data_IF_802066517608
#
_entry.id   IF_802066517608
#
_cell.length_a   1.000
_cell.length_b   1.000
_cell.length_c   1.000
_cell.angle_alpha   90.00
_cell.angle_beta   90.00
_cell.angle_gamma   90.00
#
_symmetry.space_group_name_H-M   'P 1'
#
loop_
_entity.id
_entity.type
_entity.pdbx_description
1 polymer ?
#
# COMPACT_ATOMS: atom_id res chain seq x y z
N UNK A 1 -32.66 32.40 -50.02
CA UNK A 1 -30.83 32.64 -48.96
C UNK A 1 -31.33 31.98 -47.53
N UNK A 2 -30.81 30.93 -47.70
CA UNK A 2 -30.55 29.85 -46.14
C UNK A 2 -29.70 28.62 -46.72
N UNK A 3 -28.39 28.98 -46.56
CA UNK A 3 -27.13 28.22 -46.90
C UNK A 3 -27.06 27.10 -45.89
N UNK A 4 -27.54 25.58 -46.01
CA UNK A 4 -27.42 24.15 -45.18
C UNK A 4 -25.71 24.35 -44.88
N UNK A 5 -25.33 25.04 -43.92
CA UNK A 5 -23.94 24.96 -43.28
C UNK A 5 -24.53 23.06 -42.21
N UNK A 6 -23.75 22.48 -42.82
CA UNK A 6 -23.91 21.15 -41.66
C UNK A 6 -22.86 21.42 -40.46
N UNK A 7 -23.43 21.26 -39.37
CA UNK A 7 -23.29 21.66 -38.29
C UNK A 7 -22.00 19.99 -37.71
N UNK A 8 -20.70 20.40 -38.30
CA UNK A 8 -19.54 19.76 -38.32
C UNK A 8 -19.40 18.91 -36.56
N UNK A 9 -20.29 17.46 -37.01
CA UNK A 9 -19.88 16.99 -35.42
C UNK A 9 -18.32 16.50 -35.24
N UNK A 10 -17.61 17.56 -35.07
CA UNK A 10 -16.67 17.03 -34.31
C UNK A 10 -16.90 15.62 -33.27
N UNK A 11 -16.24 14.66 -32.79
CA UNK A 11 -16.68 14.29 -31.44
C UNK A 11 -15.43 14.98 -30.81
N UNK A 12 -15.72 15.82 -29.77
CA UNK A 12 -14.91 16.02 -28.91
C UNK A 12 -14.36 15.04 -28.32
N UNK A 13 -13.11 14.86 -28.35
CA UNK A 13 -12.46 13.56 -27.65
C UNK A 13 -12.45 14.09 -26.24
N UNK A 14 -13.46 13.80 -25.69
CA UNK A 14 -13.19 13.35 -23.75
C UNK A 14 -12.46 12.84 -23.37
N UNK A 15 -11.16 13.22 -23.46
CA UNK A 15 -9.93 12.13 -23.29
C UNK A 15 -10.46 11.87 -21.57
N UNK A 16 -10.56 10.86 -21.05
CA UNK A 16 -10.75 10.18 -19.95
C UNK A 16 -9.63 9.68 -19.70
N UNK A 17 -8.84 10.51 -18.59
CA UNK A 17 -7.48 10.34 -17.97
C UNK A 17 -8.36 9.51 -16.81
N UNK A 18 -8.00 8.22 -16.56
CA UNK A 18 -8.30 7.46 -15.46
C UNK A 18 -7.23 7.27 -14.95
N UNK A 19 -6.79 7.57 -13.49
CA UNK A 19 -5.82 7.41 -12.12
C UNK A 19 -5.05 6.01 -13.16
N UNK A 20 -5.57 4.89 -13.48
CA UNK A 20 -5.14 3.53 -13.62
C UNK A 20 -4.11 4.29 -15.13
N UNK A 21 -4.07 5.50 -15.54
CA UNK A 21 -3.50 6.11 -16.84
C UNK A 21 -1.86 6.49 -16.37
N UNK A 22 -2.03 6.59 -15.35
CA UNK A 22 -0.65 7.12 -14.46
C UNK A 22 0.64 6.45 -14.78
N UNK A 23 1.72 7.19 -14.85
CA UNK A 23 3.24 6.32 -15.15
C UNK A 23 3.17 6.08 -13.54
N UNK A 24 3.95 4.41 -13.59
CA UNK A 24 4.19 4.15 -12.50
C UNK A 24 4.87 4.76 -11.57
N UNK A 25 6.23 5.88 -12.02
CA UNK A 25 6.79 6.44 -11.46
C UNK A 25 6.06 7.50 -10.53
N UNK A 26 5.21 8.25 -11.36
CA UNK A 26 4.17 9.22 -10.72
C UNK A 26 3.49 8.46 -9.50
N UNK A 27 3.25 7.44 -9.75
CA UNK A 27 2.12 6.08 -8.80
C UNK A 27 3.04 6.05 -7.39
N UNK A 28 4.74 5.50 -7.69
CA UNK A 28 5.59 5.49 -6.33
C UNK A 28 5.28 6.71 -5.73
N UNK A 29 5.62 7.86 -6.44
CA UNK A 29 6.11 9.26 -5.52
C UNK A 29 4.55 9.17 -5.04
N UNK A 30 3.14 9.60 -5.16
CA UNK A 30 2.05 9.54 -4.44
C UNK A 30 2.09 8.66 -3.47
N UNK A 31 2.62 7.27 -3.64
CA UNK A 31 2.17 6.10 -2.72
C UNK A 31 3.45 6.39 -1.28
N UNK A 32 4.45 7.05 -1.85
CA UNK A 32 5.44 7.31 -1.04
C UNK A 32 4.97 8.64 0.42
N UNK A 33 3.62 9.13 -0.29
CA UNK A 33 2.78 9.90 1.26
C UNK A 33 1.60 9.20 1.51
N UNK A 34 1.88 8.28 1.44
CA UNK A 34 0.56 7.33 1.52
C UNK A 34 0.76 6.02 2.86
N UNK A 35 0.35 5.57 4.07
CA UNK A 35 0.23 4.26 4.55
C UNK A 35 -0.02 3.81 4.35
N UNK A 36 1.16 2.15 4.50
CA UNK A 36 1.37 0.96 3.60
C UNK A 36 0.12 0.60 3.84
N UNK A 37 -1.16 0.06 4.68
CA UNK A 37 -2.44 -0.06 5.19
C UNK A 37 -3.30 0.37 3.79
N UNK A 38 -3.19 2.00 4.22
CA UNK A 38 -4.26 2.67 3.08
C UNK A 38 -3.89 2.06 1.68
N UNK A 39 -2.50 2.00 1.04
CA UNK A 39 -2.20 1.36 0.09
C UNK A 39 -3.22 -0.03 -0.77
N UNK A 40 -2.66 -0.97 0.39
CA UNK A 40 -2.69 -1.88 0.33
C UNK A 40 -4.38 -2.06 0.17
N UNK A 41 -5.23 -1.62 0.61
CA UNK A 41 -6.90 -1.73 0.98
C UNK A 41 -7.51 -0.41 0.04
N UNK A 42 -6.85 0.46 -0.65
CA UNK A 42 -7.06 0.95 -1.29
C UNK A 42 -6.76 0.37 -2.92
N UNK A 43 -5.96 -0.04 -3.31
CA UNK A 43 -5.23 -0.26 -4.94
C UNK A 43 -4.70 -1.82 -5.02
N UNK A 44 -4.89 -2.87 -3.90
CA UNK A 44 -4.14 -4.13 -3.97
C UNK A 44 -5.31 -5.23 -5.27
N UNK A 45 -6.67 -4.74 -4.64
CA UNK A 45 -8.13 -5.17 -5.23
C UNK A 45 -8.46 -4.74 -6.63
N UNK A 46 -7.54 -3.67 -7.39
CA UNK A 46 -7.68 -2.71 -8.56
C UNK A 46 -8.10 -3.80 -9.46
N UNK A 47 -6.07 -4.19 -9.81
CA UNK A 47 -5.45 -4.66 -11.04
C UNK A 47 -4.33 -5.79 -10.46
N UNK A 48 -4.01 -6.40 -11.60
CA UNK A 48 -2.31 -7.08 -11.39
C UNK A 48 -1.30 -5.77 -11.44
N UNK A 49 -1.43 -4.89 -12.19
CA UNK A 49 -0.61 -3.29 -12.14
C UNK A 49 -0.67 -3.02 -10.64
N UNK A 50 -1.43 -3.05 -10.34
CA UNK A 50 -1.47 -2.11 -8.67
C UNK A 50 -1.39 -2.96 -7.77
N UNK A 51 -1.54 -4.32 -7.85
CA UNK A 51 -0.99 -5.19 -7.11
C UNK A 51 0.16 -5.39 -7.10
N UNK A 52 1.04 -5.30 -8.05
CA UNK A 52 2.90 -5.68 -8.16
C UNK A 52 3.24 -4.08 -7.28
N UNK A 53 2.44 -3.46 -7.64
CA UNK A 53 2.76 -1.83 -7.30
C UNK A 53 3.29 -1.48 -5.53
N UNK A 54 1.78 -2.39 -5.00
CA UNK A 54 1.80 -2.91 -3.60
C UNK A 54 2.21 -3.73 -3.04
N UNK A 55 3.32 -4.77 -3.72
CA UNK A 55 4.10 -5.57 -3.18
C UNK A 55 5.51 -4.69 -3.71
N UNK A 56 5.61 -4.72 -4.58
CA UNK A 56 7.29 -4.19 -4.95
C UNK A 56 7.72 -2.66 -4.82
N UNK A 57 6.77 -2.06 -4.36
CA UNK A 57 7.48 -0.77 -4.07
C UNK A 57 8.41 -0.53 -2.79
N UNK A 58 8.91 0.62 -2.69
CA UNK A 58 9.84 0.70 -1.59
C UNK A 58 8.48 1.48 -0.66
N UNK A 59 7.85 1.33 -1.14
CA UNK A 59 6.91 2.00 0.06
C UNK A 59 6.89 1.18 1.45
N UNK A 60 6.82 -0.37 0.60
CA UNK A 60 7.08 -1.28 2.12
C UNK A 60 7.62 -1.52 2.83
N UNK A 61 9.16 -0.29 2.54
CA UNK A 61 9.84 -0.56 3.29
C UNK A 61 9.74 0.10 5.04
N UNK A 62 8.44 0.71 5.22
CA UNK A 62 7.84 1.55 6.10
C UNK A 62 6.84 1.18 6.87
N UNK A 63 6.40 0.29 7.66
CA UNK A 63 5.42 -0.54 7.93
C UNK A 63 4.84 0.41 9.35
N UNK A 64 3.50 0.90 9.45
CA UNK A 64 2.72 1.57 10.75
C UNK A 64 1.52 0.56 11.11
N UNK A 65 1.60 0.05 11.45
CA UNK A 65 0.03 -1.14 11.98
C UNK A 65 -0.31 -0.27 13.54
N UNK A 66 0.12 0.20 14.07
CA UNK A 66 -0.47 1.09 15.66
C UNK A 66 -1.96 1.38 15.19
N UNK A 67 -2.67 1.71 14.66
CA UNK A 67 -3.92 2.40 14.01
C UNK A 67 -4.83 0.87 13.77
N UNK A 68 -4.19 -0.35 13.25
CA UNK A 68 -4.95 -0.97 12.52
C UNK A 68 -5.77 -1.94 13.51
N UNK A 69 -6.84 -2.31 13.33
CA UNK A 69 -7.37 -2.87 14.15
C UNK A 69 -7.17 -4.85 14.10
N UNK A 70 -7.52 -5.56 14.57
CA UNK A 70 -7.23 -6.82 14.62
C UNK A 70 -8.03 -8.08 13.37
N UNK A 71 -9.01 -7.13 12.63
CA UNK A 71 -9.67 -8.14 11.61
C UNK A 71 -9.07 -7.27 10.84
N UNK A 72 -8.58 -6.83 10.38
CA UNK A 72 -7.58 -5.55 9.06
C UNK A 72 -6.53 -6.38 9.03
N UNK A 73 -6.14 -6.36 10.36
CA UNK A 73 -4.09 -7.42 10.37
C UNK A 73 -4.42 -8.49 9.93
N UNK A 74 -5.52 -9.41 10.43
CA UNK A 74 -5.34 -11.27 9.85
C UNK A 74 -5.09 -10.66 7.90
N UNK A 75 -5.54 -10.13 7.23
CA UNK A 75 -5.53 -10.12 5.83
C UNK A 75 -4.56 -9.35 5.51
N UNK A 76 -3.91 -8.38 5.98
CA UNK A 76 -2.80 -7.61 5.78
C UNK A 76 -1.51 -8.40 6.57
N UNK A 77 -1.43 -9.36 7.06
CA UNK A 77 -0.58 -9.58 7.66
C UNK A 77 -0.05 -10.97 6.91
N UNK A 78 -0.92 -11.57 6.17
CA UNK A 78 -0.27 -12.68 5.06
C UNK A 78 -0.25 -12.22 3.81
N UNK A 79 -1.40 -11.57 3.53
CA UNK A 79 -0.95 -10.68 1.97
C UNK A 79 0.19 -9.90 1.72
N UNK A 80 0.58 -8.95 2.97
CA UNK A 80 1.50 -7.84 2.74
C UNK A 80 2.24 -8.27 3.80
N UNK A 81 2.24 -8.49 4.99
CA UNK A 81 3.16 -8.59 5.79
C UNK A 81 3.65 -9.33 6.01
N UNK A 82 3.70 -10.77 5.81
CA UNK A 82 4.55 -11.61 5.75
C UNK A 82 5.43 -11.94 4.74
N UNK A 83 5.11 -11.72 3.19
CA UNK A 83 5.47 -11.75 1.88
C UNK A 83 6.81 -10.96 2.12
N UNK A 84 6.82 -9.52 2.78
CA UNK A 84 7.45 -8.36 2.43
C UNK A 84 9.04 -8.65 3.68
N UNK A 85 7.91 -9.37 4.56
CA UNK A 85 9.00 -8.95 6.28
C UNK A 85 10.25 -8.55 5.89
N UNK A 86 11.09 -9.73 4.89
CA UNK A 86 12.34 -9.25 4.85
C UNK A 86 13.12 -8.09 4.33
N UNK A 87 12.08 -6.93 3.60
CA UNK A 87 12.19 -5.72 3.31
C UNK A 87 12.01 -4.81 4.59
N UNK A 88 11.06 -4.84 5.43
CA UNK A 88 10.72 -3.83 6.10
C UNK A 88 11.92 -3.36 6.84
N UNK A 89 12.25 -1.98 6.95
CA UNK A 89 12.96 -1.11 7.45
C UNK A 89 12.55 -0.74 8.72
N UNK A 90 11.24 -0.33 8.86
CA UNK A 90 10.67 0.49 9.80
C UNK A 90 9.38 0.09 10.17
N UNK A 91 9.80 -0.88 11.51
CA UNK A 91 8.40 -1.04 11.72
C UNK A 91 7.52 -0.39 13.22
N UNK A 92 6.47 -0.14 13.01
CA UNK A 92 5.86 0.88 14.06
C UNK A 92 4.90 0.07 14.33
N UNK A 93 4.60 -0.45 15.94
CA UNK A 93 3.67 -1.26 16.69
C UNK A 93 2.90 -0.62 17.88
N UNK A 94 2.36 -0.63 17.90
CA UNK A 94 1.27 0.14 18.94
C UNK A 94 0.15 -0.62 20.15
N UNK A 95 -0.02 -1.94 19.62
CA UNK A 95 -0.66 -3.44 19.60
C UNK A 95 -0.49 -4.02 20.44
N UNK A 96 -0.52 -4.78 21.68
CA UNK A 96 0.11 -5.83 22.30
C UNK A 96 -0.37 -6.63 21.09
N UNK A 97 -1.30 -7.17 20.48
CA UNK A 97 -1.74 -8.47 20.05
C UNK A 97 -0.83 -8.40 18.55
N UNK A 98 -0.65 -7.56 18.07
CA UNK A 98 0.43 -6.97 16.69
C UNK A 98 1.68 -7.67 17.13
N UNK A 99 1.99 -7.57 18.13
CA UNK A 99 3.67 -7.64 18.54
C UNK A 99 3.57 -8.90 19.33
N UNK A 100 2.91 -10.09 19.90
CA UNK A 100 2.26 -11.04 19.95
C UNK A 100 2.25 -12.14 18.87
N UNK A 101 1.71 -12.17 17.81
CA UNK A 101 1.27 -12.48 16.44
C UNK A 101 2.73 -12.42 15.60
N UNK A 102 3.52 -11.27 15.98
CA UNK A 102 4.84 -11.01 14.82
C UNK A 102 5.96 -11.81 15.47
N UNK A 103 6.05 -11.44 16.86
CA UNK A 103 7.61 -12.11 17.58
C UNK A 103 7.29 -13.60 18.14
N UNK A 104 5.93 -13.92 18.04
CA UNK A 104 5.72 -14.96 18.49
C UNK A 104 5.86 -15.85 17.40
N UNK A 105 7.00 -16.74 17.35
CA UNK A 105 7.95 -17.21 18.68
C UNK A 105 8.81 -16.30 18.48
N UNK A 106 9.38 -15.96 19.67
CA UNK A 106 10.92 -15.24 19.97
C UNK A 106 11.42 -15.02 18.46
N UNK A 107 11.46 -16.17 18.34
CA UNK A 107 12.98 -16.12 17.18
C UNK A 107 12.26 -15.51 15.81
N UNK A 108 11.10 -15.45 15.55
CA UNK A 108 10.47 -14.56 14.13
C UNK A 108 10.97 -12.72 14.19
N UNK A 109 11.59 -12.62 15.10
CA UNK A 109 12.17 -11.05 15.48
C UNK A 109 13.64 -11.44 14.09
N UNK A 110 14.51 -12.42 14.05
CA UNK A 110 15.46 -12.54 12.99
C UNK A 110 14.94 -12.69 11.58
N UNK A 111 13.71 -13.22 11.25
CA UNK A 111 13.17 -13.33 10.08
C UNK A 111 12.99 -11.96 9.42
N UNK A 112 13.58 -10.84 9.68
CA UNK A 112 13.48 -9.41 9.26
C UNK A 112 14.86 -8.87 9.18
N UNK A 113 15.13 -9.64 7.73
CA UNK A 113 16.66 -8.93 7.41
C UNK A 113 16.64 -7.93 7.12
N UNK A 114 16.08 -6.90 7.30
CA UNK A 114 16.90 -5.53 7.16
C UNK A 114 16.02 -4.18 8.00
N UNK A 115 15.58 -4.57 9.15
CA UNK A 115 14.75 -3.88 9.95
C UNK A 115 15.89 -2.98 10.92
N UNK A 116 15.64 -2.06 10.56
CA UNK A 116 17.01 -0.93 10.91
C UNK A 116 16.26 -0.11 11.96
N UNK A 117 14.85 0.16 12.25
CA UNK A 117 14.08 0.44 13.17
C UNK A 117 12.58 -0.18 14.03
N UNK A 118 12.69 0.05 14.63
CA UNK A 118 11.74 -0.75 16.05
C UNK A 118 10.79 0.21 16.80
N UNK A 119 9.78 0.26 16.43
CA UNK A 119 8.97 1.57 17.35
C UNK A 119 7.88 0.67 18.20
N UNK A 120 8.25 0.64 19.40
CA UNK A 120 6.86 0.62 19.69
C UNK A 120 6.48 1.37 21.02
N UNK A 121 4.84 1.95 20.58
CA UNK A 121 4.59 2.62 21.55
C UNK A 121 3.11 2.31 22.35
N UNK A 122 3.08 2.42 23.89
CA UNK A 122 1.77 1.88 24.63
C UNK A 122 1.87 0.48 24.40
N UNK A 123 2.74 -0.67 24.06
CA UNK A 123 2.66 -1.92 24.44
C UNK A 123 3.29 -2.50 25.99
N UNK A 124 2.59 -2.89 26.68
CA UNK A 124 2.93 -3.43 27.89
C UNK A 124 3.45 -4.48 27.49
N UNK A 125 4.66 -5.06 27.37
CA UNK A 125 5.49 -6.22 27.62
C UNK A 125 5.23 -7.04 28.89
#
# INVERSE_FOLDING_TARGET
MDLFHPINNNPLFSFRYLFEDLANEILYEILEYLDTYDIYKAFYNLNKRFQNLAINSNVLTKINISAMSKSNFEDYNRNIFIPNRKRIKLLRLSNPFTADIIFSPARTILNFGQLETLILDNIKI
#
